data_IF_871644980148
#
_entry.id   IF_871644980148
#
_cell.length_a   1.000
_cell.length_b   1.000
_cell.length_c   1.000
_cell.angle_alpha   90.00
_cell.angle_beta   90.00
_cell.angle_gamma   90.00
#
_symmetry.space_group_name_H-M   'P 1'
#
loop_
_entity.id
_entity.type
_entity.pdbx_description
1 polymer ?
#
# COMPACT_ATOMS: atom_id res chain seq x y z
N UNK A 1 4.69 -10.50 -16.14
CA UNK A 1 4.20 -9.96 -14.72
C UNK A 1 4.21 -8.21 -14.34
N UNK A 2 2.86 -8.30 -14.75
CA UNK A 2 2.93 -6.21 -14.75
C UNK A 2 2.21 -5.87 -13.65
N UNK A 3 2.57 -5.50 -13.18
CA UNK A 3 1.78 -4.37 -11.98
C UNK A 3 1.94 -5.28 -10.52
N UNK A 4 2.99 -5.93 -10.34
CA UNK A 4 2.76 -6.81 -9.02
C UNK A 4 3.14 -5.82 -7.71
N UNK A 5 4.16 -4.94 -8.52
CA UNK A 5 3.97 -3.93 -7.21
C UNK A 5 2.88 -3.36 -6.89
N UNK A 6 2.38 -2.61 -7.39
CA UNK A 6 1.28 -2.01 -7.42
C UNK A 6 -0.06 -2.56 -6.93
N UNK A 7 -0.37 -3.68 -7.54
CA UNK A 7 -1.31 -4.45 -7.05
C UNK A 7 -0.98 -5.02 -5.29
N UNK A 8 0.35 -5.21 -4.72
CA UNK A 8 0.07 -5.73 -3.21
C UNK A 8 -0.16 -4.52 -2.83
N UNK A 9 0.25 -2.96 -2.99
CA UNK A 9 0.20 -1.97 -2.26
C UNK A 9 -1.44 -1.22 -2.16
N UNK A 10 -2.48 -1.62 -3.61
CA UNK A 10 -3.90 -1.77 -3.41
C UNK A 10 -4.43 -2.29 -2.56
N UNK A 11 -4.22 -3.98 -2.66
CA UNK A 11 -4.70 -4.85 -1.52
C UNK A 11 -4.44 -4.68 -0.24
N UNK A 12 -3.16 -3.88 0.30
CA UNK A 12 -2.74 -3.18 1.76
C UNK A 12 -3.94 -1.96 2.14
N UNK A 13 -4.02 -1.04 0.78
CA UNK A 13 -5.00 -0.18 1.34
C UNK A 13 -6.02 -0.59 1.19
N UNK A 14 -7.01 -1.60 0.20
CA UNK A 14 -8.14 -2.04 0.42
C UNK A 14 -8.28 -2.84 2.00
N UNK A 15 -7.16 -3.51 2.45
CA UNK A 15 -7.25 -4.55 3.96
C UNK A 15 -7.31 -3.28 5.27
N UNK A 16 -6.73 -2.13 4.71
CA UNK A 16 -6.80 -0.68 5.87
C UNK A 16 -7.79 -0.21 5.60
N UNK A 17 -8.61 0.10 4.60
CA UNK A 17 -9.86 0.96 4.42
C UNK A 17 -11.04 0.12 4.49
N UNK A 18 -11.19 -1.34 4.46
CA UNK A 18 -12.04 -2.09 4.30
C UNK A 18 -12.89 -1.98 3.41
N UNK A 19 -12.90 -1.18 1.92
CA UNK A 19 -13.43 -1.16 0.90
C UNK A 19 -12.42 -1.31 -0.17
N UNK A 20 -13.42 -1.66 -1.70
CA UNK A 20 -12.35 -1.72 -3.06
C UNK A 20 -11.63 -0.04 -3.14
N UNK A 21 -10.62 -0.42 -4.32
CA UNK A 21 -9.81 0.48 -4.44
C UNK A 21 -10.85 1.62 -4.94
N UNK A 22 -11.49 1.40 -5.75
CA UNK A 22 -12.49 2.24 -6.88
C UNK A 22 -13.30 3.08 -6.14
N UNK A 23 -13.77 2.67 -4.82
CA UNK A 23 -14.82 3.27 -4.43
C UNK A 23 -14.20 4.27 -3.42
N UNK A 24 -12.78 4.32 -2.58
CA UNK A 24 -12.17 4.30 -2.37
C UNK A 24 -11.65 5.99 -3.16
N UNK A 25 -11.30 5.41 -4.38
CA UNK A 25 -11.01 6.83 -5.68
C UNK A 25 -12.04 7.63 -5.72
N UNK A 26 -13.40 7.14 -5.94
CA UNK A 26 -14.76 7.83 -5.75
C UNK A 26 -14.86 8.74 -4.42
N UNK A 27 -14.09 8.33 -3.62
CA UNK A 27 -14.67 8.93 -2.12
C UNK A 27 -13.36 10.28 -2.08
N UNK A 28 -12.44 10.06 -2.32
CA UNK A 28 -11.11 10.89 -2.54
C UNK A 28 -12.14 12.58 -3.33
N UNK A 29 -12.19 11.62 -4.49
CA UNK A 29 -12.36 12.61 -5.80
C UNK A 29 -13.78 13.51 -5.48
N UNK A 30 -14.93 12.81 -4.28
CA UNK A 30 -16.23 14.04 -4.24
C UNK A 30 -15.91 14.64 -3.00
N UNK A 31 -14.75 14.52 -2.14
CA UNK A 31 -14.71 15.37 -1.33
C UNK A 31 -13.61 16.37 -1.28
N UNK A 32 -12.71 16.15 -2.25
CA UNK A 32 -11.58 17.34 -2.90
C UNK A 32 -10.72 17.34 -1.21
N UNK A 33 -10.42 16.66 -0.23
CA UNK A 33 -9.48 17.02 0.49
C UNK A 33 -8.55 15.77 0.72
N UNK A 34 -7.42 17.28 0.78
CA UNK A 34 -6.05 16.52 0.94
C UNK A 34 -5.44 15.48 2.27
N UNK A 35 -6.05 14.13 1.91
CA UNK A 35 -6.00 13.56 3.21
C UNK A 35 -5.40 12.51 3.06
N UNK A 36 -4.67 11.49 4.10
CA UNK A 36 -3.74 10.43 3.55
C UNK A 36 -4.28 9.37 2.66
N UNK A 37 -5.38 9.04 2.58
CA UNK A 37 -6.22 8.45 2.03
C UNK A 37 -5.59 8.85 0.48
N UNK A 38 -5.79 9.85 0.03
CA UNK A 38 -5.61 10.79 -1.29
C UNK A 38 -3.91 10.72 -2.23
N UNK A 39 -3.00 10.83 -0.59
CA UNK A 39 -1.81 10.74 -0.54
C UNK A 39 -1.62 9.07 -1.04
N UNK A 40 -1.86 8.18 -0.74
CA UNK A 40 -1.65 6.83 -1.09
C UNK A 40 -2.54 6.33 -2.03
N UNK A 41 -3.62 6.75 -2.42
CA UNK A 41 -4.07 6.78 -3.78
C UNK A 41 -2.84 7.13 -4.80
N UNK A 42 -2.49 8.22 -4.18
CA UNK A 42 -1.69 9.24 -5.73
C UNK A 42 0.02 8.04 -5.26
N UNK A 43 0.04 7.78 -4.24
CA UNK A 43 1.06 6.88 -4.34
C UNK A 43 0.96 5.59 -5.37
N UNK A 44 0.04 4.75 -5.23
CA UNK A 44 -0.36 3.77 -6.23
C UNK A 44 -0.51 4.26 -7.66
N UNK A 45 -1.18 5.25 -7.84
CA UNK A 45 -1.33 5.68 -9.15
C UNK A 45 -0.03 6.06 -9.85
N UNK A 46 0.99 6.64 -8.98
CA UNK A 46 2.81 6.57 -9.02
C UNK A 46 3.18 5.43 -9.74
N UNK A 47 2.72 4.02 -8.45
CA UNK A 47 3.45 2.64 -9.11
C UNK A 47 2.95 2.57 -10.24
N UNK A 48 1.50 2.45 -10.12
CA UNK A 48 1.37 1.73 -11.93
C UNK A 48 1.62 2.65 -13.03
N UNK A 49 2.11 4.16 -13.10
CA UNK A 49 2.70 4.83 -14.01
C UNK A 49 4.23 4.33 -14.25
N UNK A 50 5.01 4.37 -13.29
CA UNK A 50 6.08 3.75 -13.76
C UNK A 50 6.19 2.19 -13.31
N UNK A 51 5.83 1.02 -13.45
CA UNK A 51 5.54 -0.59 -14.16
C UNK A 51 4.99 -0.14 -15.50
N UNK A 52 4.05 0.85 -16.15
CA UNK A 52 3.65 0.99 -16.86
C UNK A 52 4.78 1.21 -18.34
N UNK A 53 5.80 2.01 -17.58
CA UNK A 53 6.52 3.20 -17.99
C UNK A 53 7.54 2.20 -18.31
N UNK A 54 8.10 1.06 -17.16
CA UNK A 54 9.32 0.06 -17.07
C UNK A 54 8.70 -0.80 -18.39
N UNK A 55 7.62 -1.67 -18.46
CA UNK A 55 7.05 -2.26 -19.83
C UNK A 55 7.27 -2.03 -20.90
N UNK A 56 6.93 -0.66 -21.24
CA UNK A 56 7.32 0.13 -22.36
C UNK A 56 8.24 0.03 -22.86
N UNK A 57 9.16 0.95 -22.32
CA UNK A 57 10.38 0.89 -22.29
C UNK A 57 11.36 -0.67 -22.50
N UNK A 58 10.92 -1.93 -21.62
CA UNK A 58 11.41 -2.86 -22.14
C UNK A 58 11.08 -3.51 -23.79
N UNK A 59 10.33 -3.42 -23.59
CA UNK A 59 9.23 -3.70 -25.22
C UNK A 59 9.93 -2.58 -26.33
N UNK A 60 10.46 -1.58 -25.66
CA UNK A 60 10.88 -0.75 -27.29
C UNK A 60 12.23 -0.94 -27.28
N UNK A 61 12.63 -1.31 -25.79
CA UNK A 61 14.15 -1.68 -26.44
C UNK A 61 14.71 -3.49 -26.64
N UNK A 62 13.53 -4.67 -26.86
CA UNK A 62 13.40 -5.39 -27.45
C UNK A 62 13.37 -5.07 -28.65
N UNK A 63 12.56 -4.13 -29.44
CA UNK A 63 12.63 -3.75 -30.31
C UNK A 63 14.07 -3.37 -31.01
N UNK A 64 14.77 -2.34 -30.56
CA UNK A 64 15.95 -1.27 -30.92
C UNK A 64 17.04 -2.62 -31.15
N UNK A 65 17.13 -3.54 -30.34
CA UNK A 65 18.09 -4.83 -29.66
C UNK A 65 17.77 -5.85 -30.63
N UNK A 66 17.07 -5.82 -31.45
CA UNK A 66 16.28 -7.24 -32.22
C UNK A 66 17.46 -7.94 -33.32
N UNK A 67 17.49 -9.21 -33.17
CA UNK A 67 18.46 -9.58 -33.79
C UNK A 67 18.78 -9.57 -35.67
N UNK A 68 19.67 -9.10 -36.03
CA UNK A 68 20.16 -8.67 -37.42
C UNK A 68 19.57 -6.90 -37.45
N UNK A 69 19.38 -6.77 -36.76
CA UNK A 69 19.52 -4.95 -36.79
C UNK A 69 20.33 -4.24 -36.60
N UNK A 70 21.51 -3.70 -37.63
CA UNK A 70 23.00 -2.47 -37.63
C UNK A 70 22.19 -1.87 -36.60
N UNK A 71 23.62 -1.92 -35.44
CA UNK A 71 23.44 -0.94 -34.08
C UNK A 71 24.46 0.45 -34.82
N UNK A 72 23.72 1.02 -36.01
CA UNK A 72 23.66 2.39 -36.28
C UNK A 72 24.69 3.49 -35.15
N UNK A 73 24.89 4.52 -35.07
CA UNK A 73 24.87 5.64 -33.88
C UNK A 73 24.09 5.87 -33.46
N UNK A 74 22.76 6.59 -34.56
CA UNK A 74 21.42 6.83 -33.82
C UNK A 74 20.93 5.74 -33.29
N UNK A 75 20.66 4.48 -33.91
CA UNK A 75 20.22 3.45 -32.84
C UNK A 75 20.67 3.07 -31.82
N UNK A 76 22.30 3.63 -31.69
CA UNK A 76 23.21 3.50 -29.79
C UNK A 76 22.43 4.66 -29.21
N UNK A 77 22.29 5.88 -30.02
CA UNK A 77 21.43 7.19 -28.62
C UNK A 77 19.99 6.87 -28.38
N UNK A 78 19.45 5.86 -29.59
CA UNK A 78 18.05 5.75 -28.53
C UNK A 78 18.04 4.24 -27.68
N UNK A 79 19.02 3.52 -27.92
CA UNK A 79 19.15 2.79 -26.71
C UNK A 79 19.59 3.25 -25.61
N UNK A 80 20.56 4.38 -25.57
CA UNK A 80 20.95 5.23 -24.16
C UNK A 80 19.66 5.86 -23.56
N UNK A 81 18.97 6.59 -24.45
CA UNK A 81 17.83 7.58 -23.92
C UNK A 81 16.71 6.01 -23.29
N UNK A 82 16.35 4.90 -24.35
CA UNK A 82 15.52 4.03 -23.46
C UNK A 82 15.69 3.41 -22.18
N UNK A 83 17.56 3.22 -21.90
CA UNK A 83 17.97 2.59 -20.91
C UNK A 83 17.93 3.75 -19.57
N UNK A 84 18.11 5.11 -19.76
CA UNK A 84 17.76 6.19 -19.27
C UNK A 84 16.70 6.15 -18.44
N UNK A 85 15.48 6.47 -19.50
CA UNK A 85 13.86 6.33 -19.30
C UNK A 85 13.75 4.92 -18.00
N UNK A 86 14.29 3.96 -18.99
CA UNK A 86 14.15 2.94 -17.68
C UNK A 86 14.34 2.93 -16.08
N UNK A 87 15.99 3.23 -15.98
CA UNK A 87 16.30 3.40 -15.15
C UNK A 87 15.43 4.66 -13.60
N UNK A 88 15.19 5.68 -14.88
CA UNK A 88 14.09 6.46 -13.83
C UNK A 88 13.11 6.04 -13.82
N UNK A 89 12.59 5.26 -14.42
CA UNK A 89 10.97 4.38 -13.78
C UNK A 89 11.31 3.75 -13.10
N UNK A 90 12.58 2.70 -12.85
CA UNK A 90 12.79 2.03 -11.63
C UNK A 90 12.86 2.84 -10.89
N UNK A 91 13.84 3.80 -10.34
CA UNK A 91 14.06 4.87 -9.27
C UNK A 91 12.45 5.40 -8.87
N UNK A 92 11.75 5.67 -9.75
CA UNK A 92 10.45 5.81 -9.17
C UNK A 92 9.24 5.16 -8.72
N UNK A 93 9.59 3.75 -9.22
CA UNK A 93 8.92 2.45 -8.83
C UNK A 93 9.32 2.51 -6.93
N UNK A 94 10.73 2.40 -6.98
CA UNK A 94 11.45 2.10 -5.63
C UNK A 94 11.08 3.16 -4.59
N UNK A 95 11.08 4.71 -5.01
CA UNK A 95 10.64 5.39 -3.93
C UNK A 95 9.29 5.78 -3.70
N UNK A 96 7.81 5.15 -4.70
CA UNK A 96 6.86 5.19 -4.10
C UNK A 96 7.03 4.01 -3.68
N UNK A 97 7.59 2.52 -3.47
CA UNK A 97 7.56 1.44 -2.51
C UNK A 97 7.46 1.62 -1.13
N UNK A 98 8.81 2.40 -0.90
CA UNK A 98 9.43 2.78 0.18
C UNK A 98 8.10 3.87 0.52
N UNK A 99 7.76 4.66 0.11
CA UNK A 99 6.80 5.64 0.98
C UNK A 99 5.55 4.98 1.01
N UNK A 100 4.93 3.78 -0.09
CA UNK A 100 3.60 3.50 0.24
C UNK A 100 3.77 2.38 1.65
N UNK A 101 5.26 1.56 1.92
CA UNK A 101 5.60 0.59 3.14
C UNK A 101 5.42 1.45 4.44
N UNK A 102 6.11 2.75 4.26
CA UNK A 102 6.63 3.56 5.24
C UNK A 102 5.08 4.23 5.63
N UNK A 103 4.20 4.36 4.77
CA UNK A 103 2.94 4.83 5.26
C UNK A 103 1.79 3.54 5.67
N UNK A 104 2.09 3.08 5.39
CA UNK A 104 0.85 1.58 5.41
C UNK A 104 1.63 1.15 7.06
N UNK A 105 3.00 0.78 7.09
CA UNK A 105 3.60 0.13 8.52
C UNK A 105 3.12 1.60 9.62
N UNK A 106 3.42 2.69 9.54
CA UNK A 106 2.74 3.77 10.94
C UNK A 106 1.51 4.27 11.36
N UNK A 107 0.76 3.64 9.94
CA UNK A 107 -1.17 3.67 9.82
C UNK A 107 -1.64 2.35 10.58
N UNK A 108 -0.75 1.33 10.30
CA UNK A 108 -1.04 -0.19 10.83
C UNK A 108 -0.70 0.03 12.60
N UNK A 109 0.72 0.82 13.23
CA UNK A 109 0.88 1.58 14.30
C UNK A 109 -0.32 2.33 15.20
N UNK A 110 -0.46 3.11 14.22
CA UNK A 110 -1.58 4.18 14.77
C UNK A 110 -3.04 3.68 15.16
N UNK A 111 -3.53 2.49 14.74
CA UNK A 111 -4.51 1.79 14.68
C UNK A 111 -4.35 1.75 16.25
N UNK A 112 -5.70 1.82 17.32
CA UNK A 112 -5.19 1.30 18.89
C UNK A 112 -5.66 -0.02 18.59
N UNK A 113 -5.02 -1.10 19.43
CA UNK A 113 -5.77 -2.41 20.17
C UNK A 113 -7.25 -2.31 19.79
N UNK A 114 -8.45 -2.89 19.38
CA UNK A 114 -9.66 -2.89 19.45
C UNK A 114 -9.96 -3.13 20.66
N UNK A 115 -10.01 -2.71 21.81
CA UNK A 115 -10.47 -3.04 23.18
C UNK A 115 -10.78 -4.32 23.24
N UNK A 116 -10.85 -5.33 23.31
CA UNK A 116 -11.73 -6.00 23.50
C UNK A 116 -12.10 -6.21 25.03
N UNK A 117 -13.07 -5.87 25.17
CA UNK A 117 -13.98 -4.96 26.74
C UNK A 117 -13.90 -6.09 27.88
N UNK A 118 -13.15 -5.15 28.58
CA UNK A 118 -12.68 -5.99 30.00
C UNK A 118 -13.74 -6.43 30.57
N UNK A 119 -13.55 -8.04 30.46
CA UNK A 119 -14.45 -8.87 31.35
C UNK A 119 -15.08 -8.60 32.23
N UNK A 120 -16.19 -8.19 32.66
CA UNK A 120 -16.71 -7.91 34.44
C UNK A 120 -16.20 -8.59 35.08
N UNK A 121 -15.20 -7.69 35.89
CA UNK A 121 -14.66 -8.77 37.18
C UNK A 121 -16.34 -8.93 38.23
N UNK A 122 -16.82 -9.73 38.01
CA UNK A 122 -17.81 -10.24 39.46
C UNK A 122 -17.23 -9.53 40.37
N UNK A 123 -17.80 -8.55 41.05
CA UNK A 123 -17.16 -8.16 42.72
C UNK A 123 -17.84 -9.44 43.40
N UNK A 124 -16.72 -9.16 44.41
CA UNK A 124 -16.76 -10.60 45.28
C UNK A 124 -18.19 -10.80 46.05
N UNK A 125 -19.13 -11.72 46.46
CA UNK A 125 -20.09 -11.52 47.05
C UNK A 125 -19.46 -11.93 48.75
N UNK A 126 -20.52 -10.93 49.97
CA UNK A 126 -20.23 -10.76 50.77
C UNK A 126 -20.51 -12.36 51.61
N UNK A 127 -19.75 -13.18 52.43
CA UNK A 127 -19.58 -14.43 53.12
C UNK A 127 -20.88 -14.27 54.11
N UNK A 128 -22.15 -15.38 53.99
CA UNK A 128 -23.08 -15.42 55.28
C UNK A 128 -22.27 -15.68 56.67
N UNK A 129 -22.34 -14.82 57.14
CA UNK A 129 -22.07 -15.61 59.28
C UNK A 129 -23.53 -15.32 59.77
N UNK A 130 -23.85 -17.27 60.24
CA UNK A 130 -25.00 -17.20 60.73
C UNK A 130 -25.41 -16.76 62.20
N UNK A 131 -26.54 -16.92 62.20
CA UNK A 131 -27.22 -16.04 63.60
C UNK A 131 -26.67 -17.31 64.65
N UNK A 132 -26.34 -16.81 66.07
CA UNK A 132 -26.03 -17.85 67.12
C UNK A 132 -27.36 -17.29 67.95
N UNK A 133 -28.17 -18.29 68.07
CA UNK A 133 -29.07 -18.14 69.61
C UNK A 133 -29.25 -19.88 69.84
N UNK A 134 -29.56 -20.22 70.72
CA UNK A 134 -29.62 -19.96 72.55
C UNK A 134 -29.50 -20.80 73.41
N UNK A 135 -28.77 -21.41 74.51
CA UNK A 135 -28.87 -22.38 75.58
C UNK A 135 -29.03 -20.85 77.00
N UNK A 136 -29.84 -21.06 77.79
CA UNK A 136 -30.17 -21.28 79.13
C UNK A 136 -30.01 -21.25 80.17
#
# INVERSE_FOLDING_TARGET
>A
MSHTTALAVAEHIEALYGRPLAELEAHVDAQQTQSMLAALLGIHAGLLQAERNIEYQLGRLRELTQSGREVGASTAGAIFDCARRLATSVAAREAHTQAATTVLSSLRRAAPPQATAPASQLAPTPAAAHPLAPTR
#
